data_IF_550402321759
#
_entry.id   IF_550402321759
#
_cell.length_a   1.000
_cell.length_b   1.000
_cell.length_c   1.000
_cell.angle_alpha   90.00
_cell.angle_beta   90.00
_cell.angle_gamma   90.00
#
_symmetry.space_group_name_H-M   'P 1'
#
loop_
_entity.id
_entity.type
_entity.pdbx_description
1 polymer ?
#
# COMPACT_ATOMS: atom_id res chain seq x y z
N UNK A 1 -12.51 -5.79 7.88
CA UNK A 1 -12.08 -7.37 8.01
C UNK A 1 -11.77 -7.11 9.48
N UNK A 2 -12.20 -6.88 10.64
CA UNK A 2 -11.43 -7.16 11.90
C UNK A 2 -10.37 -8.52 11.89
N UNK A 3 -9.12 -7.71 12.18
CA UNK A 3 -7.84 -8.66 12.20
C UNK A 3 -8.37 -10.32 13.33
N UNK A 4 -8.64 -11.25 12.73
CA UNK A 4 -8.34 -12.41 13.77
C UNK A 4 -7.45 -13.07 14.78
N UNK A 5 -6.55 -11.73 14.87
CA UNK A 5 -4.89 -12.14 15.53
C UNK A 5 -5.28 -10.82 16.36
N UNK A 6 -6.18 -10.25 16.86
CA UNK A 6 -6.32 -8.71 17.79
C UNK A 6 -5.04 -7.93 17.57
N UNK A 7 -4.56 -7.94 16.05
CA UNK A 7 -3.93 -6.73 15.70
C UNK A 7 -4.37 -5.63 15.37
N UNK A 8 -4.55 -4.40 15.35
CA UNK A 8 -5.05 -3.26 14.76
C UNK A 8 -3.59 -3.27 13.04
N UNK A 9 -3.55 -4.07 12.48
CA UNK A 9 -2.67 -3.90 11.25
C UNK A 9 -3.04 -2.76 10.46
N UNK A 10 -4.34 -1.43 10.62
CA UNK A 10 -4.05 -0.83 9.71
C UNK A 10 -4.05 0.20 10.74
N UNK A 11 -3.88 0.32 12.11
CA UNK A 11 -2.99 1.40 12.57
C UNK A 11 -1.57 1.61 11.98
N UNK A 12 -1.25 0.16 12.52
CA UNK A 12 0.24 -0.41 12.35
C UNK A 12 0.93 0.24 10.79
N UNK A 13 0.10 0.25 9.85
CA UNK A 13 0.60 0.50 8.52
C UNK A 13 0.54 1.90 8.49
N UNK A 14 -0.69 2.52 9.16
CA UNK A 14 -0.79 4.00 8.52
C UNK A 14 0.38 4.67 10.23
N UNK A 15 0.61 4.01 11.32
CA UNK A 15 1.97 4.75 11.85
C UNK A 15 3.40 4.72 11.68
N UNK A 16 3.06 3.33 10.44
CA UNK A 16 4.99 3.47 9.69
C UNK A 16 4.55 4.42 8.54
N UNK A 17 3.24 4.40 7.52
CA UNK A 17 3.44 5.63 6.73
C UNK A 17 3.74 6.56 6.48
N UNK A 18 2.70 7.53 8.35
CA UNK A 18 3.35 8.39 9.12
C UNK A 18 4.44 8.93 9.57
N UNK A 19 5.51 8.28 9.77
CA UNK A 19 6.17 7.74 10.36
C UNK A 19 7.35 7.87 8.82
N UNK A 20 7.55 7.62 7.81
CA UNK A 20 8.01 7.48 6.81
C UNK A 20 8.04 8.86 5.91
N UNK A 21 7.17 9.64 5.79
CA UNK A 21 6.47 10.99 5.28
C UNK A 21 7.22 12.03 6.11
N UNK A 22 8.15 11.97 7.20
CA UNK A 22 8.79 13.41 7.99
C UNK A 22 9.52 13.58 7.55
N UNK A 23 9.48 15.05 7.25
CA UNK A 23 10.41 15.58 6.80
C UNK A 23 11.97 15.63 7.11
N UNK A 24 12.02 14.99 8.39
CA UNK A 24 13.04 14.90 9.11
C UNK A 24 13.43 13.21 9.00
N UNK A 25 12.89 13.13 8.29
CA UNK A 25 13.09 10.61 7.94
C UNK A 25 14.74 10.93 7.37
N UNK A 26 15.67 10.18 7.88
CA UNK A 26 16.83 10.34 7.20
C UNK A 26 16.89 9.57 5.71
N UNK A 27 17.73 10.15 5.03
CA UNK A 27 17.76 9.73 3.78
C UNK A 27 18.56 8.70 3.80
N UNK A 28 19.64 8.04 4.62
CA UNK A 28 20.17 7.26 4.55
C UNK A 28 19.14 5.66 4.72
N UNK A 29 18.43 5.91 5.53
CA UNK A 29 17.33 5.00 5.77
C UNK A 29 16.65 4.85 5.03
N UNK A 30 15.91 5.78 4.30
CA UNK A 30 14.59 5.73 3.22
C UNK A 30 14.91 5.03 1.78
N UNK A 31 16.74 5.23 1.77
CA UNK A 31 17.79 4.80 0.24
C UNK A 31 17.71 3.59 0.81
N UNK A 32 17.64 2.43 1.95
CA UNK A 32 17.62 1.36 2.49
C UNK A 32 16.37 0.84 1.84
N UNK A 33 15.36 1.47 2.34
CA UNK A 33 14.04 0.76 2.27
C UNK A 33 13.82 0.77 0.79
N UNK A 34 13.91 1.84 -0.17
CA UNK A 34 13.64 1.73 -1.32
C UNK A 34 14.36 0.38 -2.05
N UNK A 35 15.62 0.10 -1.38
CA UNK A 35 16.23 -0.98 -1.94
C UNK A 35 15.86 -2.68 -1.19
N UNK A 36 14.86 -2.41 0.20
CA UNK A 36 14.88 -3.68 0.89
C UNK A 36 13.84 -4.89 -0.19
N UNK A 37 14.41 -6.19 0.00
CA UNK A 37 14.19 -7.15 -0.78
C UNK A 37 13.09 -7.96 0.01
N UNK A 38 11.81 -7.89 -0.42
CA UNK A 38 10.34 -8.06 0.62
C UNK A 38 10.55 -9.42 0.73
N UNK A 39 11.13 -10.41 -0.30
CA UNK A 39 11.33 -11.84 0.01
C UNK A 39 12.35 -12.37 1.08
N UNK A 40 13.22 -11.37 1.50
CA UNK A 40 14.49 -11.80 2.63
C UNK A 40 14.61 -10.21 3.02
N UNK A 41 13.86 -9.35 4.03
CA UNK A 41 13.86 -8.40 4.64
C UNK A 41 14.87 -8.02 5.04
N UNK A 42 16.29 -7.85 4.77
CA UNK A 42 17.18 -7.84 5.36
C UNK A 42 17.58 -6.19 5.56
N UNK A 43 18.30 -5.71 6.43
CA UNK A 43 18.99 -4.58 7.07
C UNK A 43 18.22 -3.64 8.05
N UNK A 44 19.09 -2.95 8.51
CA UNK A 44 18.85 -2.18 10.23
C UNK A 44 17.52 -1.06 10.21
N UNK A 45 17.80 -0.35 8.87
CA UNK A 45 16.21 0.58 8.92
C UNK A 45 15.27 -0.23 8.61
N UNK A 46 14.78 -1.56 8.44
CA UNK A 46 13.79 -2.08 7.99
C UNK A 46 13.37 -3.06 9.61
N UNK A 47 14.71 -3.17 10.24
CA UNK A 47 14.14 -3.86 11.58
C UNK A 47 13.69 -2.45 12.52
N UNK A 48 14.89 -1.41 12.67
CA UNK A 48 14.26 -0.56 13.52
C UNK A 48 12.38 -0.34 13.55
N UNK A 49 12.41 0.32 11.82
CA UNK A 49 11.28 0.53 11.56
C UNK A 49 9.73 -0.73 12.43
N UNK A 50 9.72 -1.47 12.03
CA UNK A 50 9.12 -2.79 12.25
C UNK A 50 9.12 -2.91 13.56
N UNK A 51 10.24 -2.74 14.40
CA UNK A 51 10.38 -3.11 15.82
C UNK A 51 9.63 -2.19 16.43
N UNK A 52 9.55 -0.86 16.14
CA UNK A 52 9.13 0.68 16.47
C UNK A 52 7.47 0.28 16.64
N UNK A 53 6.95 -0.24 15.58
CA UNK A 53 5.61 0.48 15.06
C UNK A 53 4.78 -1.14 14.33
N UNK A 54 5.59 -1.86 14.54
CA UNK A 54 4.42 -3.25 13.76
C UNK A 54 5.18 -4.64 14.77
N UNK A 55 5.82 -4.88 15.75
CA UNK A 55 6.87 -5.55 16.32
C UNK A 55 5.97 -7.18 16.76
N UNK A 56 4.55 -7.17 15.98
CA UNK A 56 3.94 -8.47 15.99
C UNK A 56 4.33 -8.79 14.57
N UNK A 57 4.60 -7.74 13.76
CA UNK A 57 4.83 -8.72 12.00
C UNK A 57 6.05 -9.55 12.64
N UNK A 58 7.23 -9.59 13.73
CA UNK A 58 8.18 -9.80 13.67
C UNK A 58 8.21 -11.49 13.95
N UNK A 59 6.84 -11.68 14.52
CA UNK A 59 6.50 -13.01 15.34
C UNK A 59 5.91 -14.02 13.77
N UNK A 60 5.91 -13.44 12.68
CA UNK A 60 5.21 -14.24 11.63
C UNK A 60 5.88 -14.02 10.66
N UNK A 61 6.61 -14.33 9.73
CA UNK A 61 7.00 -14.40 8.19
C UNK A 61 6.07 -14.01 7.53
N UNK A 62 4.74 -14.54 7.19
CA UNK A 62 4.16 -13.66 6.29
C UNK A 62 3.82 -12.55 6.69
N UNK A 63 3.53 -12.43 8.18
CA UNK A 63 3.18 -10.74 8.51
C UNK A 63 4.46 -9.98 7.88
N UNK A 64 6.00 -10.19 8.19
CA UNK A 64 7.21 -9.62 8.12
C UNK A 64 7.17 -9.48 6.51
N UNK A 65 6.40 -10.37 5.74
CA UNK A 65 6.92 -10.03 4.27
C UNK A 65 5.83 -8.90 3.63
N UNK A 66 4.46 -9.34 4.25
CA UNK A 66 3.63 -8.41 3.79
C UNK A 66 4.45 -6.94 4.56
N UNK A 67 4.51 -6.73 5.36
CA UNK A 67 4.97 -5.22 6.01
C UNK A 67 5.89 -4.93 5.43
N UNK A 68 7.15 -5.71 4.87
CA UNK A 68 7.97 -5.54 3.99
C UNK A 68 7.74 -4.83 2.58
N UNK A 69 6.88 -5.39 2.13
CA UNK A 69 5.99 -5.03 0.48
C UNK A 69 5.84 -3.79 0.72
N UNK A 70 4.68 -3.70 1.63
CA UNK A 70 4.35 -2.61 1.78
C UNK A 70 5.16 -0.76 2.24
N UNK A 71 6.21 -1.24 3.01
CA UNK A 71 7.50 -0.43 3.56
C UNK A 71 8.34 0.07 1.96
N UNK A 72 8.59 -1.09 1.41
CA UNK A 72 9.03 -0.74 0.46
C UNK A 72 8.36 -0.37 -0.89
N UNK A 73 7.20 -0.32 -1.08
CA UNK A 73 6.15 0.48 -1.89
C UNK A 73 5.82 1.62 -1.57
N UNK A 74 5.94 2.22 0.00
CA UNK A 74 6.00 3.48 -0.02
C UNK A 74 7.25 4.06 0.25
N UNK A 75 8.52 3.76 0.59
CA UNK A 75 9.53 4.41 -0.09
C UNK A 75 10.22 4.47 -0.98
N UNK A 76 9.46 3.71 -1.77
CA UNK A 76 9.19 4.39 -3.54
C UNK A 76 8.37 5.20 -3.86
N UNK A 77 7.48 5.40 -3.40
CA UNK A 77 6.47 6.04 -3.96
C UNK A 77 6.72 7.35 -3.01
N UNK A 78 7.07 7.55 -1.86
CA UNK A 78 7.73 9.15 -1.10
C UNK A 78 8.41 10.52 -1.88
N UNK A 79 7.51 11.45 -1.97
CA UNK A 79 6.63 11.75 -0.66
C UNK A 79 5.44 11.63 -0.70
N UNK A 80 4.68 11.05 -1.76
CA UNK A 80 3.60 10.36 -1.84
C UNK A 80 2.70 9.81 -1.41
N UNK A 81 2.97 9.31 -0.76
CA UNK A 81 2.98 7.77 -0.11
C UNK A 81 1.53 7.95 0.61
N UNK A 82 1.77 8.92 1.53
CA UNK A 82 0.47 9.05 3.07
C UNK A 82 -0.86 9.27 2.08
N UNK A 83 -1.92 8.94 1.84
CA UNK A 83 -3.37 9.97 2.38
C UNK A 83 -3.65 10.51 3.20
N UNK A 84 -4.26 12.10 3.60
CA UNK A 84 -4.65 12.09 4.39
C UNK A 84 -6.16 11.70 4.46
N UNK A 85 -7.06 11.72 3.47
CA UNK A 85 -8.30 11.25 3.57
C UNK A 85 -8.69 9.59 3.60
N UNK A 86 -7.50 8.86 3.83
CA UNK A 86 -7.48 7.46 4.05
C UNK A 86 -8.39 6.78 2.76
N UNK A 87 -8.04 7.13 1.63
CA UNK A 87 -8.40 6.69 0.03
C UNK A 87 -8.21 5.32 -0.25
N UNK A 88 -8.99 4.74 -0.39
CA UNK A 88 -8.49 3.35 -0.85
C UNK A 88 -7.96 2.99 -1.88
N UNK A 89 -7.06 2.33 -2.29
CA UNK A 89 -6.34 1.91 -3.32
C UNK A 89 -6.86 1.96 -5.06
N UNK A 90 -8.31 1.18 -4.64
CA UNK A 90 -9.19 0.95 -5.79
C UNK A 90 -9.96 2.65 -6.22
N UNK A 91 -10.17 3.38 -5.38
CA UNK A 91 -10.07 4.84 -5.46
C UNK A 91 -9.38 5.69 -5.96
N UNK A 92 -7.97 5.58 -5.48
CA UNK A 92 -6.77 6.44 -5.54
C UNK A 92 -6.49 5.96 -7.31
N UNK A 93 -6.40 4.60 -7.69
CA UNK A 93 -6.59 4.44 -9.13
C UNK A 93 -7.37 5.02 -10.63
N UNK A 94 -8.36 4.81 -9.84
CA UNK A 94 -9.47 5.55 -10.79
C UNK A 94 -9.43 7.18 -11.08
N UNK A 95 -9.15 8.09 -9.44
CA UNK A 95 -8.48 8.97 -9.59
C UNK A 95 -7.60 9.79 -10.94
N UNK A 96 -6.46 8.63 -10.21
CA UNK A 96 -5.17 8.94 -10.90
C UNK A 96 -5.07 8.21 -12.45
N UNK A 97 -6.19 7.90 -13.05
CA UNK A 97 -6.76 8.00 -14.47
C UNK A 97 -5.36 6.33 -14.86
N UNK A 98 -5.56 5.53 -14.00
CA UNK A 98 -4.92 4.53 -14.27
C UNK A 98 -5.50 3.24 -14.76
N UNK A 99 -5.47 2.84 -16.28
CA UNK A 99 -6.01 1.72 -17.20
C UNK A 99 -6.43 0.78 -16.01
N UNK A 100 -7.74 -0.05 -16.55
CA UNK A 100 -8.17 -0.97 -15.87
C UNK A 100 -7.49 -2.43 -15.76
N UNK A 101 -6.84 -2.32 -17.16
CA UNK A 101 -5.62 -3.18 -17.61
C UNK A 101 -4.53 -3.66 -16.58
N UNK A 102 -4.30 -2.59 -15.75
CA UNK A 102 -3.30 -2.28 -14.34
C UNK A 102 -4.03 -2.76 -13.56
N UNK A 103 -5.22 -2.51 -12.97
CA UNK A 103 -5.72 -2.80 -12.47
C UNK A 103 -5.88 -4.17 -12.10
N UNK A 104 -6.51 -4.83 -13.53
CA UNK A 104 -6.91 -6.53 -12.86
C UNK A 104 -5.48 -7.25 -13.13
N UNK A 105 -4.54 -6.71 -13.71
CA UNK A 105 -2.98 -7.27 -13.71
C UNK A 105 -2.85 -6.96 -12.22
N UNK A 106 -2.65 -5.96 -10.83
CA UNK A 106 -2.31 -6.01 -9.87
C UNK A 106 -3.80 -7.27 -8.94
N UNK A 107 -4.50 -7.13 -9.39
CA UNK A 107 -5.88 -8.10 -9.06
C UNK A 107 -5.72 -9.50 -8.87
N UNK A 108 -4.94 -10.20 -9.97
CA UNK A 108 -4.65 -11.05 -10.69
C UNK A 108 -3.17 -11.48 -10.06
N UNK A 109 -2.36 -10.47 -9.67
CA UNK A 109 -0.91 -11.23 -9.03
C UNK A 109 -1.33 -12.01 -8.09
N UNK A 110 0.10 -13.22 -8.10
CA UNK A 110 -0.15 -14.09 -7.20
C UNK A 110 0.89 -13.62 -6.16
N UNK A 111 0.97 -14.15 -4.99
CA UNK A 111 1.99 -13.71 -3.64
C UNK A 111 4.15 -13.70 -4.62
N UNK A 112 3.72 -14.52 -4.95
CA UNK A 112 5.32 -14.34 -5.68
C UNK A 112 5.91 -12.95 -6.10
N UNK A 113 4.72 -12.78 -7.06
CA UNK A 113 4.96 -11.85 -8.30
C UNK A 113 4.49 -10.29 -7.99
N UNK A 114 3.26 -10.22 -6.71
CA UNK A 114 3.43 -9.16 -5.72
C UNK A 114 4.39 -8.00 -5.61
N UNK A 115 5.42 -8.45 -5.07
CA UNK A 115 6.26 -7.59 -4.72
C UNK A 115 6.69 -7.08 -6.23
N UNK A 116 6.99 -7.46 -7.23
CA UNK A 116 7.48 -6.33 -7.96
C UNK A 116 6.20 -5.68 -8.99
N UNK A 117 4.82 -6.31 -8.45
CA UNK A 117 3.70 -5.67 -9.21
C UNK A 117 3.35 -4.32 -8.35
N UNK A 118 3.61 -4.49 -6.94
CA UNK A 118 3.43 -3.45 -5.96
C UNK A 118 4.71 -2.11 -6.11
N UNK A 119 5.88 -2.90 -6.59
CA UNK A 119 6.78 -1.30 -6.82
C UNK A 119 6.52 -0.96 -8.15
N UNK A 120 5.89 -1.59 -9.46
CA UNK A 120 5.62 -0.73 -10.40
C UNK A 120 4.09 0.19 -10.26
N UNK A 121 3.28 -0.31 -9.18
CA UNK A 121 2.64 0.28 -8.92
C UNK A 121 2.96 1.69 -7.88
N UNK A 122 3.67 1.55 -7.03
CA UNK A 122 4.20 2.62 -6.31
C UNK A 122 4.77 3.99 -7.15
N UNK A 123 5.93 3.51 -8.10
CA UNK A 123 6.52 4.34 -8.95
C UNK A 123 5.37 4.61 -9.79
N UNK A 124 4.43 4.32 -10.56
CA UNK A 124 3.31 4.78 -10.97
C UNK A 124 2.65 5.59 -10.22
N UNK A 125 1.93 5.75 -9.17
CA UNK A 125 0.66 6.23 -8.51
C UNK A 125 1.86 7.70 -7.35
N UNK A 126 3.45 7.25 -7.27
CA UNK A 126 4.19 8.63 -6.86
C UNK A 126 4.17 9.29 -7.66
N UNK A 127 4.52 9.01 -9.35
CA UNK A 127 4.38 9.91 -10.48
C UNK A 127 3.36 10.73 -10.93
N UNK A 128 1.94 10.24 -9.89
CA UNK A 128 0.82 10.95 -10.20
C UNK A 128 0.62 12.24 -9.03
N UNK A 129 1.42 11.99 -8.21
CA UNK A 129 1.56 13.51 -7.09
C UNK A 129 0.77 13.01 -6.06
N UNK A 130 -0.34 14.24 -5.60
CA UNK A 130 -1.32 14.04 -4.74
C UNK A 130 -2.68 12.89 -5.21
N UNK A 131 -2.78 12.75 -6.44
CA UNK A 131 -3.72 12.40 -6.51
C UNK A 131 -3.89 10.93 -6.69
N UNK A 132 -2.34 10.51 -6.56
CA UNK A 132 -2.21 8.77 -6.34
C UNK A 132 -1.49 8.33 -4.65
N UNK A 133 -2.20 9.43 -3.80
CA UNK A 133 -1.88 9.24 -2.34
C UNK A 133 -3.07 8.39 -2.24
N UNK A 134 -2.85 7.26 -1.46
CA UNK A 134 -3.98 6.11 -0.57
C UNK A 134 -3.61 5.53 0.48
N UNK A 135 -4.15 4.60 1.25
CA UNK A 135 -4.19 3.75 2.36
C UNK A 135 -3.33 2.66 2.06
N UNK A 136 -1.71 2.72 2.48
CA UNK A 136 -1.71 1.60 1.87
C UNK A 136 -1.98 0.07 2.81
N UNK A 137 -2.96 0.30 4.13
CA UNK A 137 -3.20 -1.05 4.06
C UNK A 137 -3.88 -2.25 3.24
N UNK A 138 -4.50 -1.15 2.09
CA UNK A 138 -5.03 -2.25 0.73
C UNK A 138 -3.77 -2.69 -0.24
N UNK A 139 -2.52 -2.85 -0.07
CA UNK A 139 -1.25 -3.14 0.00
C UNK A 139 -0.48 -4.24 0.31
N UNK A 140 -0.40 -3.96 2.27
CA UNK A 140 -0.99 -4.95 3.04
C UNK A 140 -1.81 -6.27 3.12
N UNK A 141 -3.07 -5.81 3.00
CA UNK A 141 -3.99 -6.74 2.95
C UNK A 141 -4.41 -8.24 1.93
N UNK A 142 -3.68 -7.59 0.30
CA UNK A 142 -3.12 -8.12 -0.54
C UNK A 142 -2.07 -9.05 -0.24
N UNK A 143 -1.01 -8.50 -0.14
CA UNK A 143 -0.39 -9.89 0.52
C UNK A 143 -0.35 -10.21 1.80
N UNK A 144 -0.72 -10.14 2.86
CA UNK A 144 -1.19 -11.19 4.09
C UNK A 144 -2.51 -11.81 3.99
N UNK A 145 -3.57 -10.85 3.51
CA UNK A 145 -5.34 -12.19 3.15
C UNK A 145 -5.20 -12.41 1.75
N UNK A 146 -4.47 -13.55 1.19
CA UNK A 146 -4.73 -13.76 -0.03
C UNK A 146 -6.21 -14.45 -0.77
N UNK A 147 -7.18 -13.18 -0.39
CA UNK A 147 -8.18 -13.60 -0.26
C UNK A 147 -9.14 -12.95 -0.89
N UNK A 148 -10.09 -13.45 -2.00
CA UNK A 148 -11.18 -12.51 -3.07
C UNK A 148 -11.65 -11.66 -2.15
N UNK A 149 -11.72 -11.33 -0.61
CA UNK A 149 -12.67 -10.01 -0.48
C UNK A 149 -12.46 -9.35 -0.58
N UNK A 150 -10.67 -8.88 -0.53
CA UNK A 150 -9.56 -7.73 -0.64
C UNK A 150 -9.84 -7.01 -2.17
N UNK A 151 -9.70 -8.03 -2.75
CA UNK A 151 -9.63 -8.16 -3.99
C UNK A 151 -10.64 -7.36 -5.15
N UNK A 152 -11.62 -7.49 -4.55
CA UNK A 152 -13.16 -7.16 -4.88
C UNK A 152 -13.25 -6.02 -3.90
N UNK A 153 -13.24 -5.71 -3.15
CA UNK A 153 -13.53 -4.41 -2.80
C UNK A 153 -12.78 -3.07 -3.50
N UNK A 154 -11.40 -3.62 -3.25
CA UNK A 154 -10.37 -2.44 -4.25
C UNK A 154 -11.10 -2.62 -5.75
N UNK A 155 -12.09 -3.45 -6.38
CA UNK A 155 -12.37 -3.73 -7.88
C UNK A 155 -13.46 -2.60 -7.52
N UNK A 156 -14.33 -3.17 -6.53
CA UNK A 156 -15.39 -2.01 -6.41
C UNK A 156 -15.08 -1.11 -5.87
N UNK A 157 -14.44 -0.28 -5.68
CA UNK A 157 -14.21 0.68 -4.96
C UNK A 157 -13.98 1.50 -6.31
N UNK A 158 -12.65 1.04 -6.97
CA UNK A 158 -12.19 1.53 -8.30
C UNK A 158 -13.39 2.02 -9.60
N UNK A 159 -14.01 0.84 -9.86
CA UNK A 159 -15.24 0.90 -10.79
C UNK A 159 -16.80 1.72 -10.64
N UNK A 160 -16.65 2.26 -9.11
CA UNK A 160 -17.95 2.88 -8.72
C UNK A 160 -17.00 4.87 -8.91
N UNK A 161 -15.90 4.38 -8.28
CA UNK A 161 -15.28 5.85 -8.34
C UNK A 161 -15.13 6.47 -10.23
N UNK A 162 -14.44 5.71 -11.02
CA UNK A 162 -14.41 5.48 -12.35
C UNK A 162 -16.00 5.99 -12.64
N UNK A 163 -16.98 4.97 -12.60
CA UNK A 163 -18.35 5.64 -13.17
C UNK A 163 -19.05 7.12 -12.49
N UNK A 164 -18.49 7.54 -11.37
CA UNK A 164 -18.75 8.71 -10.66
C UNK A 164 -17.90 9.95 -11.50
N UNK A 165 -16.34 9.82 -12.01
CA UNK A 165 -16.08 10.42 -13.00
C UNK A 165 -16.40 10.47 -14.40
N UNK A 166 -17.05 9.98 -14.96
CA UNK A 166 -18.32 9.57 -16.17
C UNK A 166 -19.18 10.16 -16.13
N UNK A 167 -19.78 10.49 -15.08
CA UNK A 167 -21.05 10.89 -14.70
C UNK A 167 -21.27 11.72 -13.35
N UNK A 168 -21.18 12.59 -13.92
CA UNK A 168 -20.57 13.36 -12.54
C UNK A 168 -22.17 14.20 -11.83
N UNK A 169 -23.42 13.94 -12.69
CA UNK A 169 -24.50 14.36 -12.47
C UNK A 169 -25.15 12.87 -11.34
N UNK A 170 -24.41 12.29 -11.19
CA UNK A 170 -25.05 11.18 -9.95
C UNK A 170 -25.06 11.57 -8.41
N UNK A 171 -24.30 12.86 -7.66
CA UNK A 171 -23.71 13.17 -6.66
C UNK A 171 -24.38 14.47 -6.06
N UNK A 172 -25.72 14.60 -6.66
CA UNK A 172 -26.15 15.54 -6.31
C UNK A 172 -28.20 15.08 -5.84
N UNK A 173 -28.05 14.03 -5.69
CA UNK A 173 -29.31 13.48 -5.33
C UNK A 173 -29.29 12.76 -4.09
#
# INVERSE_FOLDING_TARGET
>A
PMSTDGIDWRKAVGDIAWHVEREDYPAGQLASLRRLQPARPEGAAFWLLVNTHAPVALDNERAERAVAITINGMAIAHPFHRSPERRSLGFAMAEAEISEARLLRLLRTDAEALPGEVRRLARLMGSKGDAGRFDWFDVFALAYWPNDAIRRRIAKDYYRRQYNLQNPKGEAA
#
